data_IF_591124037849
#
_entry.id   IF_591124037849
#
_cell.length_a   1.000
_cell.length_b   1.000
_cell.length_c   1.000
_cell.angle_alpha   90.00
_cell.angle_beta   90.00
_cell.angle_gamma   90.00
#
_symmetry.space_group_name_H-M   'P 1'
#
loop_
_entity.id
_entity.type
_entity.pdbx_description
1 polymer ?
#
# COMPACT_ATOMS: atom_id res chain seq x y z
N UNK A 1 60.99 -3.15 37.38
CA UNK A 1 60.59 -1.59 37.61
C UNK A 1 61.11 -1.26 35.72
N UNK A 2 60.33 -1.31 34.60
CA UNK A 2 60.53 0.27 33.86
C UNK A 2 59.40 0.07 33.00
N UNK A 3 58.34 0.92 33.05
CA UNK A 3 57.44 1.33 32.32
C UNK A 3 57.71 1.59 30.32
N UNK A 4 57.19 1.11 28.98
CA UNK A 4 56.78 2.25 28.01
C UNK A 4 55.76 1.43 27.56
N UNK A 5 54.40 1.73 28.02
CA UNK A 5 53.10 1.98 27.02
C UNK A 5 53.97 2.84 25.53
N UNK A 6 53.50 2.03 24.21
CA UNK A 6 52.89 2.86 23.26
C UNK A 6 51.53 2.85 22.78
N UNK A 7 51.05 4.13 22.53
CA UNK A 7 49.12 3.98 22.69
C UNK A 7 48.92 4.14 21.31
N UNK A 8 47.47 4.33 21.37
CA UNK A 8 46.46 4.62 20.05
C UNK A 8 46.70 4.50 18.86
N UNK A 9 45.82 3.43 18.57
CA UNK A 9 45.19 3.43 17.24
C UNK A 9 43.78 3.55 17.57
N UNK A 10 43.26 4.67 17.60
CA UNK A 10 42.30 5.32 17.01
C UNK A 10 41.22 4.95 15.56
N UNK A 11 40.40 3.49 15.64
CA UNK A 11 39.91 3.55 14.04
C UNK A 11 38.81 4.32 14.37
N UNK A 12 38.29 5.14 13.71
CA UNK A 12 37.30 5.95 13.98
C UNK A 12 36.44 4.75 13.23
N UNK A 13 35.18 4.29 13.88
CA UNK A 13 33.52 4.28 13.42
C UNK A 13 33.28 5.21 13.74
N UNK A 14 33.31 5.84 12.18
CA UNK A 14 32.27 6.82 11.73
C UNK A 14 30.97 5.49 11.67
N UNK A 15 29.80 6.05 12.21
CA UNK A 15 28.24 5.77 12.69
C UNK A 15 28.09 6.00 11.79
N UNK A 16 27.62 5.35 10.80
CA UNK A 16 26.28 5.46 9.84
C UNK A 16 25.26 5.85 10.74
N UNK A 17 25.05 6.81 11.29
CA UNK A 17 23.45 7.03 11.55
C UNK A 17 22.64 7.21 10.34
N UNK A 18 22.35 6.03 9.82
CA UNK A 18 20.72 6.26 9.32
C UNK A 18 19.81 6.72 9.88
N UNK A 19 20.09 8.25 9.52
CA UNK A 19 18.64 9.01 10.03
C UNK A 19 17.07 8.25 9.03
N UNK A 20 16.75 7.23 9.01
CA UNK A 20 15.35 6.77 9.15
C UNK A 20 14.38 8.22 8.70
N UNK A 21 14.74 9.21 8.03
CA UNK A 21 13.37 10.27 8.11
C UNK A 21 12.41 9.90 7.82
N UNK A 22 11.41 10.08 9.08
CA UNK A 22 10.27 9.62 9.73
C UNK A 22 9.73 10.49 8.90
N UNK A 23 9.14 10.28 7.43
CA UNK A 23 8.21 11.27 6.73
C UNK A 23 7.23 11.20 7.75
N UNK A 24 6.26 12.14 7.76
CA UNK A 24 4.48 12.63 8.84
C UNK A 24 3.97 10.99 7.49
N UNK A 25 3.99 10.89 6.40
CA UNK A 25 3.31 10.40 5.94
C UNK A 25 3.17 8.84 6.01
N UNK A 26 4.75 8.46 6.93
CA UNK A 26 5.30 7.23 7.22
C UNK A 26 4.32 7.18 8.73
N UNK A 27 4.09 8.09 9.39
CA UNK A 27 3.68 8.59 10.83
C UNK A 27 2.13 8.35 10.43
N UNK A 28 1.50 8.38 9.56
CA UNK A 28 0.30 8.32 9.63
C UNK A 28 -0.44 6.36 9.14
N UNK A 29 0.89 6.35 8.26
CA UNK A 29 0.79 4.51 8.30
C UNK A 29 1.15 4.04 9.51
N UNK A 30 2.20 3.87 10.21
CA UNK A 30 2.39 3.63 11.58
C UNK A 30 0.80 3.33 12.39
N UNK A 31 0.57 4.56 12.92
CA UNK A 31 -0.93 4.81 13.25
C UNK A 31 -2.28 3.81 12.93
N UNK A 32 -1.71 3.26 11.53
CA UNK A 32 -3.19 3.17 10.77
C UNK A 32 -3.12 1.29 11.42
N UNK A 33 -2.11 0.85 12.17
CA UNK A 33 -2.03 -0.54 12.60
C UNK A 33 -2.99 -0.93 14.31
N UNK A 34 -4.44 -0.72 13.31
CA UNK A 34 -5.95 -0.98 14.61
C UNK A 34 -5.85 -2.46 14.19
N UNK A 35 -5.48 -3.56 15.16
CA UNK A 35 -5.72 -5.06 14.56
C UNK A 35 -7.28 -5.13 14.52
N UNK A 36 -8.00 -5.29 13.46
CA UNK A 36 -9.08 -5.94 13.19
C UNK A 36 -9.33 -6.89 12.74
N UNK A 37 -9.77 -7.98 13.54
CA UNK A 37 -9.18 -9.52 13.99
C UNK A 37 -10.60 -10.12 12.66
N UNK A 38 -11.18 -9.06 12.44
CA UNK A 38 -12.35 -9.61 11.38
C UNK A 38 -11.81 -9.62 9.69
N UNK A 39 -11.30 -9.03 9.56
CA UNK A 39 -10.63 -8.63 8.12
C UNK A 39 -9.30 -9.99 7.84
N UNK A 40 -9.58 -10.34 6.38
CA UNK A 40 -8.36 -11.75 5.81
C UNK A 40 -7.30 -10.30 5.66
N UNK A 41 -7.37 -9.09 5.49
CA UNK A 41 -5.93 -8.26 5.46
C UNK A 41 -5.91 -7.34 6.68
N UNK A 42 -4.40 -8.10 7.24
CA UNK A 42 -4.13 -7.16 8.64
C UNK A 42 -3.60 -5.92 8.80
N UNK A 43 -3.15 -5.35 7.30
CA UNK A 43 -2.25 -3.95 7.26
C UNK A 43 -2.27 -4.02 5.61
N UNK A 44 -2.44 -2.33 5.26
CA UNK A 44 -2.01 -1.57 4.08
C UNK A 44 -1.02 -0.04 4.11
N UNK A 45 0.16 -0.32 3.88
CA UNK A 45 0.90 0.94 3.85
C UNK A 45 0.78 1.38 2.11
N UNK A 46 0.81 2.54 2.39
CA UNK A 46 0.94 3.89 1.60
C UNK A 46 2.18 4.49 1.60
N UNK A 47 2.53 5.07 0.49
CA UNK A 47 3.77 5.75 0.21
C UNK A 47 3.71 6.72 -1.21
N UNK A 48 4.24 7.84 -0.95
CA UNK A 48 4.53 8.52 -1.93
C UNK A 48 5.98 7.94 -2.47
N UNK A 49 5.97 8.03 -3.47
CA UNK A 49 7.34 8.11 -4.20
C UNK A 49 8.29 8.84 -4.71
N UNK A 50 9.41 9.44 -4.61
CA UNK A 50 10.18 10.41 -5.37
C UNK A 50 9.99 10.93 -6.25
N UNK A 51 9.52 10.17 -7.32
CA UNK A 51 8.52 10.75 -8.88
C UNK A 51 6.88 11.32 -8.21
N UNK A 52 6.65 11.42 -7.25
CA UNK A 52 5.38 11.91 -6.69
C UNK A 52 4.51 10.72 -6.78
N UNK A 53 4.29 9.49 -7.83
CA UNK A 53 3.64 8.36 -7.96
C UNK A 53 3.71 7.98 -6.44
N UNK A 54 2.39 7.40 -6.12
CA UNK A 54 1.70 6.52 -5.05
C UNK A 54 2.42 4.58 -4.78
N UNK A 55 3.00 4.44 -3.64
CA UNK A 55 2.82 2.68 -3.93
C UNK A 55 2.01 2.43 -2.77
N UNK A 56 0.98 1.15 -3.02
CA UNK A 56 0.94 0.96 -1.74
C UNK A 56 1.33 -0.56 -1.53
N UNK A 57 1.54 -1.06 -0.38
CA UNK A 57 2.33 -2.05 -0.10
C UNK A 57 1.33 -3.05 0.51
N UNK A 58 0.79 -4.28 0.37
CA UNK A 58 0.07 -5.66 0.94
C UNK A 58 0.72 -6.09 2.20
N UNK A 59 0.09 -6.44 3.06
CA UNK A 59 0.30 -7.69 4.31
C UNK A 59 -0.72 -8.42 4.62
N UNK A 60 -0.42 -9.64 4.64
CA UNK A 60 -1.29 -10.98 4.56
C UNK A 60 -0.35 -11.86 6.27
N UNK A 61 -0.95 -11.85 7.08
CA UNK A 61 -0.52 -12.63 8.39
C UNK A 61 0.86 -11.75 8.55
N UNK A 62 1.04 -10.44 8.66
CA UNK A 62 2.32 -9.69 8.99
C UNK A 62 2.93 -9.86 7.87
N UNK A 63 3.15 -10.70 6.94
CA UNK A 63 4.00 -11.09 5.73
C UNK A 63 3.58 -9.94 4.64
N UNK A 64 5.06 -9.40 4.16
CA UNK A 64 4.46 -8.46 2.61
C UNK A 64 4.21 -9.68 2.26
N UNK A 65 3.41 -8.54 1.03
CA UNK A 65 2.44 -9.75 0.06
C UNK A 65 2.32 -9.01 -1.22
N UNK A 66 3.29 -8.33 -1.32
CA UNK A 66 3.45 -7.49 -2.74
C UNK A 66 3.01 -5.98 -2.70
N UNK A 67 2.47 -5.68 -3.97
CA UNK A 67 2.74 -3.87 -4.15
C UNK A 67 1.97 -3.80 -5.28
N UNK A 68 1.38 -2.27 -4.96
CA UNK A 68 0.62 -1.47 -6.39
C UNK A 68 1.40 -0.24 -6.60
N UNK A 69 1.98 0.11 -7.60
CA UNK A 69 2.50 0.95 -7.63
C UNK A 69 1.54 2.24 -9.01
N UNK A 70 1.31 3.47 -8.32
CA UNK A 70 0.90 3.97 -9.77
C UNK A 70 1.67 4.44 -10.66
N UNK A 71 0.52 4.72 -11.97
CA UNK A 71 1.42 4.87 -12.74
C UNK A 71 0.26 6.08 -13.75
N UNK A 72 1.27 6.28 -14.74
CA UNK A 72 -0.03 6.89 -15.63
C UNK A 72 -0.80 6.41 -16.53
N UNK A 73 -0.29 5.33 -16.88
CA UNK A 73 -1.67 4.21 -16.85
C UNK A 73 -2.34 3.70 -16.07
N UNK A 74 -2.15 4.05 -15.01
CA UNK A 74 -3.03 3.62 -13.84
C UNK A 74 -2.15 2.90 -12.47
N UNK A 75 -1.74 1.58 -12.99
CA UNK A 75 -1.28 0.75 -11.79
C UNK A 75 -0.52 -0.37 -12.31
N UNK A 76 1.00 -0.57 -11.76
CA UNK A 76 1.79 -1.67 -11.99
C UNK A 76 1.61 -2.44 -11.00
N UNK A 77 1.84 -3.90 -11.01
CA UNK A 77 1.17 -4.53 -9.74
C UNK A 77 2.67 -5.58 -9.64
N UNK A 78 3.17 -5.81 -8.00
CA UNK A 78 4.33 -6.47 -8.29
C UNK A 78 3.86 -7.98 -7.10
N UNK A 79 4.64 -8.55 -7.09
CA UNK A 79 4.32 -10.11 -6.31
C UNK A 79 5.42 -9.82 -4.93
N UNK A 80 5.09 -10.67 -4.05
CA UNK A 80 5.92 -10.81 -3.24
C UNK A 80 7.57 -10.46 -3.23
N UNK A 81 7.85 -11.62 -4.28
CA UNK A 81 9.24 -11.10 -4.33
C UNK A 81 10.04 -9.82 -5.64
N UNK A 82 8.89 -8.72 -5.98
CA UNK A 82 8.75 -8.11 -6.16
C UNK A 82 8.70 -7.99 -7.95
N UNK A 83 8.08 -9.09 -8.91
CA UNK A 83 8.76 -9.36 -10.18
C UNK A 83 7.26 -9.00 -10.34
N UNK A 84 7.23 -8.12 -11.62
CA UNK A 84 6.07 -7.81 -11.96
C UNK A 84 4.89 -8.89 -12.36
N UNK A 85 3.46 -8.51 -12.35
CA UNK A 85 2.79 -9.45 -12.70
C UNK A 85 1.49 -8.39 -13.53
N UNK A 86 0.56 -9.22 -14.77
CA UNK A 86 -0.44 -8.57 -15.59
C UNK A 86 -1.70 -9.39 -14.54
N UNK A 87 -2.48 -8.26 -14.18
CA UNK A 87 -3.90 -8.67 -13.65
C UNK A 87 -4.91 -9.40 -14.11
N UNK A 88 -4.08 -9.39 -15.48
CA UNK A 88 -5.21 -10.00 -16.65
C UNK A 88 -4.95 -11.24 -16.97
N UNK A 89 -3.64 -11.56 -16.56
CA UNK A 89 -3.66 -13.22 -16.47
C UNK A 89 -4.46 -14.08 -16.06
N UNK A 90 -4.86 -15.03 -17.23
CA UNK A 90 -5.74 -16.21 -16.54
C UNK A 90 -5.15 -16.92 -15.70
N UNK A 91 -4.05 -17.55 -15.94
CA UNK A 91 -2.98 -18.22 -14.67
C UNK A 91 -3.38 -17.83 -13.24
N UNK A 92 -3.25 -15.98 -12.96
CA UNK A 92 -3.50 -15.38 -11.97
C UNK A 92 -4.61 -16.16 -10.49
N UNK A 93 -5.62 -16.58 -11.03
CA UNK A 93 -6.17 -17.30 -10.02
C UNK A 93 -6.35 -18.84 -9.59
N UNK A 94 -5.03 -19.17 -10.39
CA UNK A 94 -3.88 -20.44 -10.23
C UNK A 94 -2.95 -20.16 -8.92
N UNK A 95 -2.68 -19.19 -8.57
CA UNK A 95 -1.82 -18.61 -7.60
C UNK A 95 -1.93 -18.14 -6.93
N UNK A 96 -2.13 -19.08 -5.43
CA UNK A 96 -3.01 -19.56 -3.84
C UNK A 96 -2.68 -17.88 -2.92
N UNK A 97 -2.18 -17.11 -3.94
CA UNK A 97 -1.30 -15.93 -2.79
C UNK A 97 -1.97 -14.47 -2.67
N UNK A 98 -1.43 -13.30 -1.93
CA UNK A 98 -1.65 -12.20 -1.77
C UNK A 98 -1.77 -11.53 -3.12
N UNK A 99 -0.98 -11.57 -4.14
CA UNK A 99 -1.39 -11.09 -5.40
C UNK A 99 -2.75 -11.36 -6.17
N UNK A 100 -3.46 -12.15 -5.27
CA UNK A 100 -5.58 -12.02 -5.82
C UNK A 100 -5.94 -10.87 -5.05
N UNK A 101 -5.17 -10.31 -3.79
CA UNK A 101 -5.82 -8.82 -2.81
C UNK A 101 -5.70 -7.69 -3.99
N UNK A 102 -4.02 -7.68 -4.42
CA UNK A 102 -3.74 -6.65 -5.36
C UNK A 102 -4.24 -6.50 -6.67
N UNK A 103 -4.49 -7.79 -7.16
CA UNK A 103 -5.15 -7.76 -8.58
C UNK A 103 -7.08 -7.55 -7.89
N UNK A 104 -7.68 -7.80 -7.41
CA UNK A 104 -8.89 -7.96 -7.28
C UNK A 104 -9.20 -6.02 -7.47
N UNK A 105 -8.46 -5.39 -6.60
CA UNK A 105 -9.12 -3.86 -7.04
C UNK A 105 -7.73 -3.74 -8.21
N UNK A 106 -6.92 -4.13 -8.53
CA UNK A 106 -6.43 -3.56 -9.97
C UNK A 106 -7.40 -3.42 -10.93
N UNK A 107 -8.43 -4.23 -10.99
CA UNK A 107 -9.13 -3.23 -12.26
C UNK A 107 -9.68 -2.18 -11.81
N UNK A 108 -9.89 -1.15 -10.76
CA UNK A 108 -10.21 -0.34 -10.48
C UNK A 108 -9.12 0.52 -10.96
N UNK A 109 -8.01 0.79 -10.84
CA UNK A 109 -6.59 1.38 -10.87
C UNK A 109 -6.50 1.39 -12.77
N UNK A 110 -6.45 0.44 -13.13
CA UNK A 110 -6.32 0.13 -14.49
C UNK A 110 -7.69 1.09 -15.15
N UNK A 111 -9.08 1.03 -14.77
CA UNK A 111 -9.88 1.40 -15.46
C UNK A 111 -10.18 3.39 -14.74
N UNK A 112 -9.89 3.39 -13.83
CA UNK A 112 -9.92 5.13 -13.57
C UNK A 112 -8.85 5.67 -13.10
N UNK A 113 -7.89 5.08 -13.15
CA UNK A 113 -6.28 5.62 -13.51
C UNK A 113 -6.41 6.39 -11.76
N UNK A 114 -5.74 7.79 -12.05
CA UNK A 114 -5.13 8.54 -10.86
C UNK A 114 -6.62 9.39 -10.00
N UNK A 115 -7.63 9.02 -10.72
CA UNK A 115 -9.22 9.31 -10.03
C UNK A 115 -9.26 8.54 -9.09
N UNK A 116 -9.01 7.22 -9.39
CA UNK A 116 -9.50 6.26 -7.82
C UNK A 116 -8.38 6.04 -6.66
N UNK A 117 -7.05 6.36 -7.45
CA UNK A 117 -5.73 6.48 -6.16
C UNK A 117 -5.75 7.74 -5.76
N UNK A 118 -6.67 8.90 -5.84
CA UNK A 118 -6.84 10.40 -5.27
C UNK A 118 -7.94 9.98 -4.15
N UNK A 119 -8.98 9.44 -5.07
CA UNK A 119 -10.32 8.53 -4.07
C UNK A 119 -9.76 7.79 -3.11
N UNK A 120 -9.35 7.12 -3.05
CA UNK A 120 -8.81 5.84 -2.11
C UNK A 120 -7.71 6.49 -0.89
N UNK A 121 -6.84 7.14 -1.65
CA UNK A 121 -5.87 8.23 -0.78
C UNK A 121 -6.58 8.97 0.49
N UNK A 122 -7.79 9.85 0.03
CA UNK A 122 -8.32 11.34 0.48
C UNK A 122 -9.41 10.08 1.63
N UNK A 123 -10.39 9.23 1.15
CA UNK A 123 -10.57 8.20 1.78
C UNK A 123 -10.15 7.52 2.83
N UNK A 124 -8.64 7.26 2.74
CA UNK A 124 -7.77 6.40 3.56
C UNK A 124 -8.27 5.05 3.23
N UNK A 125 -6.71 4.64 2.98
CA UNK A 125 -6.88 3.39 2.08
C UNK A 125 -7.07 1.96 2.80
N UNK A 126 -7.34 1.93 4.55
CA UNK A 126 -7.79 0.98 4.77
C UNK A 126 -9.52 0.96 4.65
N UNK A 127 -9.61 2.25 5.25
CA UNK A 127 -11.32 1.91 5.11
C UNK A 127 -11.82 1.92 3.52
N UNK A 128 -11.20 2.19 2.41
CA UNK A 128 -10.67 1.81 1.05
C UNK A 128 -11.34 0.25 0.99
N UNK A 129 -10.22 -0.40 1.62
CA UNK A 129 -10.02 -1.75 1.66
C UNK A 129 -10.81 -2.42 2.32
N UNK A 130 -11.23 -2.10 3.30
CA UNK A 130 -12.74 -2.43 4.24
C UNK A 130 -14.05 -2.77 3.64
N UNK A 131 -14.42 -1.17 2.78
CA UNK A 131 -15.33 -1.53 2.14
C UNK A 131 -15.69 -1.77 1.13
N UNK A 132 -13.85 -2.64 0.49
CA UNK A 132 -13.22 -2.38 -1.15
C UNK A 132 -14.63 -3.24 -1.44
N UNK A 133 -15.14 -4.23 -1.06
CA UNK A 133 -16.45 -5.74 -1.99
C UNK A 133 -17.29 -4.85 -2.34
N UNK A 134 -17.77 -3.74 -1.99
CA UNK A 134 -18.59 -2.79 -2.10
C UNK A 134 -18.56 -2.13 -3.56
N UNK A 135 -17.32 -1.59 -3.69
CA UNK A 135 -16.52 -0.39 -4.89
C UNK A 135 -16.57 -1.53 -5.78
N UNK A 136 -16.54 -2.86 -5.31
CA UNK A 136 -15.39 -3.81 -6.54
C UNK A 136 -17.11 -4.31 -7.49
N UNK A 137 -18.15 -4.22 -6.53
CA UNK A 137 -19.51 -4.61 -7.07
C UNK A 137 -20.07 -3.39 -7.73
N UNK A 138 -20.02 -2.54 -7.49
CA UNK A 138 -20.08 -0.82 -7.83
C UNK A 138 -19.54 -1.00 -9.48
N UNK A 139 -18.14 -1.53 -9.75
CA UNK A 139 -16.93 -1.71 -10.65
C UNK A 139 -17.21 -2.37 -11.75
N UNK A 140 -17.85 -3.79 -11.25
CA UNK A 140 -18.64 -4.69 -11.76
C UNK A 140 -19.83 -4.08 -12.82
N UNK A 141 -20.46 -3.17 -12.48
CA UNK A 141 -21.80 -2.66 -13.35
C UNK A 141 -21.19 -1.58 -13.83
N UNK A 142 -19.52 -0.64 -13.84
CA UNK A 142 -18.96 0.29 -14.34
C UNK A 142 -19.33 1.75 -14.15
N UNK A 143 -19.72 1.16 -12.51
CA UNK A 143 -20.10 2.61 -11.67
C UNK A 143 -18.58 2.56 -11.15
N UNK A 144 -17.95 4.23 -11.19
CA UNK A 144 -16.68 4.84 -10.80
C UNK A 144 -17.32 4.31 -8.61
N UNK A 145 -15.79 4.28 -8.16
CA UNK A 145 -15.96 4.36 -6.97
C UNK A 145 -16.59 6.01 -6.72
N UNK A 146 -16.88 6.97 -6.66
CA UNK A 146 -17.21 8.39 -6.29
C UNK A 146 -18.07 8.70 -6.71
N UNK A 147 -18.84 7.69 -7.42
CA UNK A 147 -20.63 7.21 -7.63
C UNK A 147 -21.19 6.21 -7.21
N UNK A 148 -20.18 5.25 -6.48
CA UNK A 148 -21.12 3.68 -5.83
C UNK A 148 -21.57 4.39 -4.53
N UNK A 149 -22.94 4.44 -4.52
CA UNK A 149 -23.17 4.06 -3.50
C UNK A 149 -23.47 3.64 -2.04
N UNK A 150 -23.00 2.12 -2.47
CA UNK A 150 -23.07 0.88 -1.19
C UNK A 150 -21.75 1.01 -0.65
N UNK A 151 -20.21 1.45 -1.67
CA UNK A 151 -19.28 1.90 -1.21
C UNK A 151 -19.32 3.05 -0.50
N UNK A 152 -19.41 4.24 -0.66
CA UNK A 152 -19.47 5.46 0.42
C UNK A 152 -20.43 5.45 1.47
N UNK A 153 -21.66 4.74 1.25
CA UNK A 153 -22.34 4.11 2.59
C UNK A 153 -21.55 3.36 3.08
N UNK A 154 -21.16 2.66 3.06
CA UNK A 154 -19.89 1.34 3.61
C UNK A 154 -18.61 2.59 4.59
N UNK A 155 -18.09 3.97 3.35
CA UNK A 155 -17.19 3.95 4.12
C UNK A 155 -17.19 5.66 5.25
N UNK A 156 -18.66 5.83 4.79
CA UNK A 156 -19.25 6.90 5.70
C UNK A 156 -18.41 8.41 5.46
N UNK A 157 -18.51 9.07 6.23
CA UNK A 157 -18.33 9.94 6.49
C UNK A 157 -16.13 10.72 5.64
N UNK A 158 -15.86 9.24 5.78
CA UNK A 158 -14.23 9.23 5.23
C UNK A 158 -14.48 9.52 3.48
N UNK A 159 -15.93 9.19 2.71
CA UNK A 159 -15.89 8.41 1.49
C UNK A 159 -16.32 10.35 1.07
N UNK A 160 -17.34 10.46 2.20
CA UNK A 160 -18.32 11.88 1.56
C UNK A 160 -17.47 12.89 1.72
N UNK A 161 -16.19 13.28 2.38
CA UNK A 161 -15.47 14.08 2.29
C UNK A 161 -14.49 14.11 1.29
N UNK A 162 -14.50 12.86 -0.29
CA UNK A 162 -13.76 13.22 -0.95
C UNK A 162 -14.26 13.00 -2.37
N UNK A 163 -15.87 13.59 -2.61
CA UNK A 163 -16.58 13.38 -3.74
C UNK A 163 -16.30 14.75 -3.79
#
# INVERSE_FOLDING_TARGET
MRFSSITALLALFTGLAYTAALNPATLNSLSARVPDTDNVYESLVGYELPDGHRKIDFYFNGAFAGSVVETDDGADFFDESGAPFDIEDADLVKRVNPAMVAARFGGLFKRWGKRVWDFFYCMGLNVAWKCGDEFLDCASSGTPPWSCISGIACAGVNAKKCL
#
